data_IF_749798711018
#
_entry.id   IF_749798711018
#
_cell.length_a   1.000
_cell.length_b   1.000
_cell.length_c   1.000
_cell.angle_alpha   90.00
_cell.angle_beta   90.00
_cell.angle_gamma   90.00
#
_symmetry.space_group_name_H-M   'P 1'
#
loop_
_entity.id
_entity.type
_entity.pdbx_description
1 polymer ?
#
# COMPACT_ATOMS: atom_id res chain seq x y z
N UNK A 1 -1.54 32.09 16.47
CA UNK A 1 -0.42 32.08 15.45
C UNK A 1 0.07 32.86 14.57
N UNK A 2 1.31 33.47 13.86
CA UNK A 2 1.79 34.21 12.82
C UNK A 2 1.16 33.85 11.43
N UNK A 3 0.86 34.88 10.73
CA UNK A 3 0.23 34.67 9.52
C UNK A 3 1.08 33.69 8.79
N UNK A 4 2.15 33.86 8.83
CA UNK A 4 3.19 32.46 7.71
C UNK A 4 2.75 31.31 8.14
N UNK A 5 2.55 31.15 9.39
CA UNK A 5 2.86 29.74 10.45
C UNK A 5 1.37 29.28 9.47
N UNK A 6 -0.30 30.17 9.88
CA UNK A 6 -1.03 29.51 9.06
C UNK A 6 -0.83 29.29 7.33
N UNK A 7 -0.27 30.53 7.00
CA UNK A 7 -0.72 30.22 5.44
C UNK A 7 0.08 28.63 5.12
N UNK A 8 1.50 28.27 5.29
CA UNK A 8 2.26 27.28 5.40
C UNK A 8 1.36 25.93 5.24
N UNK A 9 0.75 25.88 6.84
CA UNK A 9 -0.14 24.77 7.22
C UNK A 9 -1.43 24.36 6.78
N UNK A 10 -1.89 25.53 5.79
CA UNK A 10 -3.28 25.52 4.86
C UNK A 10 -2.68 25.04 3.72
N UNK A 11 -1.33 25.52 3.03
CA UNK A 11 -1.03 25.26 1.87
C UNK A 11 -0.77 23.60 1.89
N UNK A 12 -0.21 23.20 3.13
CA UNK A 12 0.33 21.87 3.42
C UNK A 12 -1.04 21.30 3.16
N UNK A 13 -2.27 21.24 4.08
CA UNK A 13 -2.97 20.91 4.42
C UNK A 13 -3.89 20.87 2.95
N UNK A 14 -3.92 21.66 2.15
CA UNK A 14 -4.43 21.49 1.03
C UNK A 14 -3.72 20.57 0.00
N UNK A 15 -2.22 21.04 -0.07
CA UNK A 15 -1.45 19.55 -0.37
C UNK A 15 -1.71 18.00 -0.12
N UNK A 16 -2.24 17.87 1.09
CA UNK A 16 -2.60 16.47 1.40
C UNK A 16 -3.73 16.24 0.65
N UNK A 17 -4.48 16.86 0.74
CA UNK A 17 -6.26 16.75 0.21
C UNK A 17 -6.14 16.04 -1.17
N UNK A 18 -4.74 17.11 -1.81
CA UNK A 18 -5.06 16.76 -3.26
C UNK A 18 -4.36 15.42 -3.44
N UNK A 19 -3.45 14.98 -2.63
CA UNK A 19 -2.54 14.07 -2.79
C UNK A 19 -3.67 12.40 -2.43
N UNK A 20 -4.54 12.91 -1.44
CA UNK A 20 -5.76 11.88 -0.87
C UNK A 20 -6.76 11.86 -2.17
N UNK A 21 -7.01 12.72 -2.74
CA UNK A 21 -7.91 12.81 -3.56
C UNK A 21 -6.93 12.00 -5.15
N UNK A 22 -6.39 12.05 -5.27
CA UNK A 22 -5.40 11.24 -6.65
C UNK A 22 -5.07 9.85 -5.67
N UNK A 23 -5.41 9.20 -4.55
CA UNK A 23 -4.66 8.13 -3.77
C UNK A 23 -6.02 7.39 -4.05
N UNK A 24 -7.46 8.28 -4.01
CA UNK A 24 -8.40 7.41 -3.68
C UNK A 24 -8.93 7.48 -5.19
N UNK A 25 -8.14 7.65 -6.18
CA UNK A 25 -8.92 7.87 -7.75
C UNK A 25 -8.11 6.32 -8.43
N UNK A 26 -6.76 6.16 -7.69
CA UNK A 26 -5.74 5.35 -8.24
C UNK A 26 -5.77 4.17 -7.83
N UNK A 27 -6.43 3.85 -6.41
CA UNK A 27 -7.18 3.02 -5.82
C UNK A 27 -8.37 1.83 -6.38
N UNK A 28 -8.29 0.91 -6.69
CA UNK A 28 -8.99 0.82 -7.59
C UNK A 28 -9.43 -0.92 -6.74
N UNK A 29 -10.88 -1.16 -6.43
CA UNK A 29 -11.37 -2.08 -5.37
C UNK A 29 -11.16 -3.65 -6.81
N UNK A 30 -11.12 -4.78 -5.91
CA UNK A 30 -10.39 -5.85 -6.66
C UNK A 30 -11.02 -6.62 -7.88
N UNK A 31 -12.72 -6.30 -7.33
CA UNK A 31 -13.59 -6.59 -8.28
C UNK A 31 -14.04 -5.45 -9.73
N UNK A 32 -13.05 -4.65 -9.43
CA UNK A 32 -13.39 -3.48 -10.60
C UNK A 32 -12.06 -3.96 -11.67
N UNK A 33 -11.06 -4.74 -11.28
CA UNK A 33 -9.87 -4.56 -12.12
C UNK A 33 -9.91 -5.46 -13.22
N UNK A 34 -9.95 -5.24 -13.84
CA UNK A 34 -9.85 -5.55 -16.04
C UNK A 34 -8.33 -6.70 -16.45
N UNK A 35 -7.69 -6.69 -15.83
CA UNK A 35 -6.47 -6.88 -16.59
C UNK A 35 -5.54 -8.27 -15.52
N UNK A 36 -7.19 -8.62 -15.15
CA UNK A 36 -5.92 -9.76 -13.69
C UNK A 36 -5.28 -10.99 -14.81
N UNK A 37 -3.75 -11.62 -14.19
CA UNK A 37 -2.93 -12.50 -14.64
C UNK A 37 -2.79 -13.35 -13.75
N UNK A 38 -3.49 -14.57 -14.30
CA UNK A 38 -3.35 -15.67 -12.99
C UNK A 38 -1.65 -16.14 -13.19
N UNK A 39 -0.72 -16.72 -12.50
CA UNK A 39 0.82 -16.86 -12.50
C UNK A 39 0.83 -17.69 -11.53
N UNK A 40 1.33 -18.99 -12.27
CA UNK A 40 1.81 -19.94 -11.53
C UNK A 40 3.51 -19.93 -11.65
N UNK A 41 3.65 -20.15 -10.61
CA UNK A 41 5.58 -19.98 -10.74
C UNK A 41 6.40 -20.41 -9.03
N UNK A 42 7.61 -20.91 -9.04
CA UNK A 42 7.92 -21.17 -7.94
C UNK A 42 8.73 -19.17 -7.19
N UNK A 43 9.36 -18.96 -6.04
CA UNK A 43 9.55 -17.91 -5.34
C UNK A 43 11.05 -18.63 -5.74
N UNK A 44 11.49 -17.54 -6.48
CA UNK A 44 13.41 -17.72 -6.08
C UNK A 44 13.72 -16.71 -5.34
N UNK A 45 13.56 -15.38 -5.05
CA UNK A 45 13.59 -14.26 -3.98
C UNK A 45 12.30 -13.56 -3.47
N UNK A 46 12.68 -13.72 -2.14
CA UNK A 46 11.51 -12.95 -1.61
C UNK A 46 12.22 -11.50 -0.68
N UNK A 47 11.50 -10.20 -1.40
CA UNK A 47 12.20 -9.42 -0.55
C UNK A 47 11.58 -8.36 0.63
N UNK A 48 12.09 -8.69 1.66
CA UNK A 48 11.04 -8.22 2.97
C UNK A 48 11.88 -6.64 3.71
N UNK A 49 11.43 -6.02 3.40
CA UNK A 49 12.19 -4.45 4.20
C UNK A 49 11.52 -4.20 5.14
N UNK A 50 12.21 -3.63 6.41
CA UNK A 50 11.71 -2.94 7.93
C UNK A 50 10.62 -2.69 7.49
N UNK A 51 10.29 -1.51 6.26
CA UNK A 51 9.15 -0.81 6.79
C UNK A 51 8.55 -0.87 4.97
N UNK A 52 7.53 -1.29 4.54
CA UNK A 52 6.74 -0.89 3.76
C UNK A 52 5.90 -2.22 3.13
N UNK A 53 6.27 -2.60 1.47
CA UNK A 53 5.31 -3.62 1.22
C UNK A 53 6.60 -4.94 1.33
N UNK A 54 6.44 -6.22 1.12
CA UNK A 54 7.02 -6.77 0.63
C UNK A 54 7.21 -7.35 -0.77
N UNK A 55 8.29 -7.82 -1.87
CA UNK A 55 8.15 -8.15 -3.19
C UNK A 55 8.72 -9.37 -3.22
N UNK A 56 8.13 -10.45 -4.53
CA UNK A 56 8.51 -11.49 -4.73
C UNK A 56 9.36 -11.46 -6.25
N UNK A 57 9.93 -12.10 -6.43
CA UNK A 57 10.36 -12.69 -7.58
C UNK A 57 10.28 -14.25 -8.13
N UNK A 58 9.98 -14.61 -9.22
CA UNK A 58 9.80 -15.85 -9.67
C UNK A 58 11.09 -16.91 -10.49
N UNK A 59 11.50 -17.85 -10.45
CA UNK A 59 12.83 -18.91 -11.07
C UNK A 59 13.17 -18.38 -12.53
N UNK A 60 12.11 -18.02 -13.37
CA UNK A 60 12.03 -17.95 -14.44
C UNK A 60 11.53 -16.61 -14.90
N UNK A 61 11.66 -15.69 -14.36
CA UNK A 61 10.63 -14.33 -14.79
C UNK A 61 11.95 -13.08 -13.97
N UNK A 62 12.46 -12.13 -14.87
CA UNK A 62 12.55 -10.75 -14.50
C UNK A 62 11.36 -9.92 -14.14
N UNK A 63 10.35 -10.42 -13.92
CA UNK A 63 9.30 -9.05 -13.42
C UNK A 63 9.33 -9.15 -11.81
N UNK A 64 8.90 -7.96 -10.92
CA UNK A 64 9.21 -8.04 -9.16
C UNK A 64 7.56 -7.75 -9.16
N UNK A 65 7.04 -8.52 -7.99
CA UNK A 65 5.87 -8.88 -7.90
C UNK A 65 5.41 -8.06 -6.28
N UNK A 66 4.95 -7.13 -6.76
CA UNK A 66 4.64 -6.34 -5.04
C UNK A 66 3.74 -6.89 -4.45
N UNK A 67 3.97 -7.56 -3.23
CA UNK A 67 3.19 -7.94 -1.82
C UNK A 67 2.31 -6.91 -1.49
N UNK A 68 1.41 -7.86 -0.59
CA UNK A 68 0.85 -6.43 0.44
C UNK A 68 1.84 -6.38 2.00
N UNK A 69 1.95 -5.00 3.04
CA UNK A 69 2.37 -4.89 4.30
C UNK A 69 1.68 -6.09 5.29
N UNK A 70 0.59 -6.16 4.95
CA UNK A 70 0.30 -7.70 6.05
C UNK A 70 1.04 -8.68 5.68
N UNK A 71 1.22 -9.14 4.15
CA UNK A 71 2.10 -10.47 3.75
C UNK A 71 3.56 -10.40 4.72
N UNK A 72 4.08 -8.71 4.42
CA UNK A 72 5.33 -8.93 4.94
C UNK A 72 5.25 -8.97 6.59
N UNK A 73 4.29 -8.71 7.26
CA UNK A 73 4.16 -8.71 8.51
C UNK A 73 3.68 -10.16 9.25
N UNK A 74 3.00 -10.94 8.06
CA UNK A 74 3.00 -12.57 8.56
C UNK A 74 3.85 -13.43 8.20
N UNK A 75 4.73 -13.14 7.28
CA UNK A 75 5.71 -14.04 6.53
C UNK A 75 6.55 -13.51 6.74
N UNK A 76 7.16 -12.51 6.71
CA UNK A 76 8.72 -11.91 6.76
C UNK A 76 9.54 -11.84 7.72
N UNK A 77 9.25 -12.36 8.97
CA UNK A 77 9.51 -12.84 10.48
C UNK A 77 10.85 -13.60 10.23
N UNK A 78 11.69 -13.58 10.72
CA UNK A 78 13.09 -14.03 10.40
C UNK A 78 12.86 -15.70 10.57
N UNK A 79 12.15 -16.15 11.56
CA UNK A 79 11.83 -17.65 11.46
C UNK A 79 10.94 -18.05 10.27
N UNK A 80 9.77 -17.32 9.82
CA UNK A 80 9.05 -17.46 8.68
C UNK A 80 9.17 -17.25 6.95
N UNK A 81 10.28 -16.48 7.01
CA UNK A 81 10.65 -15.59 5.84
C UNK A 81 11.58 -17.09 4.55
N UNK A 82 12.25 -17.61 5.58
CA UNK A 82 13.04 -18.94 4.52
C UNK A 82 12.16 -19.75 3.76
N UNK A 83 10.91 -20.28 4.76
CA UNK A 83 10.12 -21.52 4.65
C UNK A 83 9.10 -20.87 2.90
N UNK A 84 9.77 -19.78 2.52
CA UNK A 84 8.76 -20.01 1.08
C UNK A 84 9.33 -19.71 -0.33
N UNK A 85 11.17 -19.63 -0.12
CA UNK A 85 11.59 -20.00 -1.20
C UNK A 85 11.84 -21.26 -1.66
N UNK A 86 11.67 -21.18 -3.14
CA UNK A 86 11.59 -22.59 -3.93
C UNK A 86 10.38 -22.97 -3.66
N UNK A 87 9.01 -22.87 -3.01
CA UNK A 87 7.91 -22.83 -3.15
C UNK A 87 6.88 -22.81 -4.20
N UNK A 88 5.98 -24.03 -4.75
CA UNK A 88 5.28 -23.19 -5.98
C UNK A 88 4.07 -22.67 -5.42
N UNK A 89 4.27 -21.74 -6.30
CA UNK A 89 2.48 -20.25 -5.71
C UNK A 89 1.75 -20.29 -6.80
N UNK A 90 0.51 -19.85 -6.50
CA UNK A 90 -0.20 -19.36 -7.86
C UNK A 90 -0.85 -17.90 -7.31
N UNK A 91 -0.95 -17.04 -7.73
CA UNK A 91 -0.80 -15.25 -8.29
C UNK A 91 -1.69 -14.47 -8.95
N UNK A 92 -2.29 -13.84 -8.49
CA UNK A 92 -2.96 -13.14 -9.56
C UNK A 92 -2.52 -11.80 -9.03
N UNK A 93 -2.30 -11.30 -10.35
CA UNK A 93 -1.55 -9.87 -10.16
C UNK A 93 -1.79 -9.31 -11.36
N UNK A 94 -1.80 -7.45 -11.42
CA UNK A 94 -2.24 -6.49 -12.69
C UNK A 94 -0.77 -5.78 -12.27
N UNK A 95 -0.52 -5.90 -13.64
CA UNK A 95 0.77 -5.13 -14.02
C UNK A 95 0.83 -3.07 -13.68
N UNK A 96 1.23 -2.82 -13.09
CA UNK A 96 1.00 -1.58 -12.45
C UNK A 96 1.90 -0.64 -13.11
N UNK A 97 3.60 -1.15 -13.79
CA UNK A 97 4.33 -0.20 -14.32
C UNK A 97 5.49 -1.01 -14.80
N UNK A 98 5.98 -1.06 -16.09
CA UNK A 98 6.78 -1.90 -16.57
C UNK A 98 6.95 -3.13 -16.18
N UNK A 99 8.25 -3.42 -15.30
CA UNK A 99 8.26 -5.02 -15.13
C UNK A 99 7.70 -5.10 -13.60
N UNK A 100 6.60 -4.30 -13.04
CA UNK A 100 6.51 -4.27 -11.61
C UNK A 100 4.71 -4.85 -11.64
N UNK A 101 4.32 -5.37 -11.20
CA UNK A 101 3.06 -6.20 -11.22
C UNK A 101 2.68 -6.08 -9.63
N UNK A 102 1.40 -5.34 -9.39
CA UNK A 102 0.78 -6.07 -8.01
C UNK A 102 0.14 -7.19 -7.94
N UNK A 103 0.42 -7.54 -6.95
CA UNK A 103 0.07 -9.31 -6.64
C UNK A 103 -1.61 -8.88 -5.51
N UNK A 104 -2.44 -9.27 -5.90
CA UNK A 104 -3.89 -9.25 -4.94
C UNK A 104 -4.37 -10.31 -4.26
N UNK A 105 -3.82 -11.43 -5.37
CA UNK A 105 -3.93 -13.20 -4.34
C UNK A 105 -2.55 -13.73 -4.45
N UNK A 106 -2.49 -14.55 -3.64
CA UNK A 106 -1.39 -15.26 -3.24
C UNK A 106 -2.08 -16.87 -2.67
N UNK A 107 -1.41 -17.66 -3.40
CA UNK A 107 -1.48 -19.05 -2.52
C UNK A 107 -0.56 -19.83 -2.76
N UNK A 108 -0.25 -20.39 -2.04
CA UNK A 108 1.06 -22.37 -2.02
C UNK A 108 -0.32 -23.17 -1.35
N UNK A 109 -0.03 -24.48 -2.48
CA UNK A 109 -1.13 -25.75 -2.13
C UNK A 109 -2.28 -25.41 -1.55
N UNK A 110 -2.94 -24.64 -2.12
CA UNK A 110 -4.24 -24.08 -1.63
C UNK A 110 -4.72 -23.82 -0.09
N UNK A 111 -3.57 -23.11 0.38
CA UNK A 111 -3.46 -21.99 1.53
C UNK A 111 -3.50 -20.84 0.65
N UNK A 112 -4.45 -20.06 1.66
CA UNK A 112 -4.61 -18.45 0.97
C UNK A 112 -3.35 -18.21 1.82
N UNK A 113 -2.60 -16.63 0.99
CA UNK A 113 -1.62 -16.78 1.95
C UNK A 113 -1.49 -14.89 1.78
N UNK A 114 -2.12 -14.55 1.12
CA UNK A 114 -2.15 -13.02 0.28
C UNK A 114 -3.70 -13.20 0.16
N UNK A 115 -4.69 -12.25 0.09
CA UNK A 115 -6.25 -11.79 0.14
C UNK A 115 -6.17 -10.67 -0.66
N UNK A 116 -7.11 -10.23 -1.53
CA UNK A 116 -7.39 -8.97 -2.40
C UNK A 116 -7.97 -7.92 -1.42
N UNK A 117 -8.69 -8.14 -0.22
CA UNK A 117 -8.69 -7.57 1.35
C UNK A 117 -7.80 -6.96 1.68
N UNK A 118 -6.79 -7.74 2.07
CA UNK A 118 -5.22 -7.11 2.34
C UNK A 118 -4.81 -6.17 1.43
N UNK A 119 -4.63 -6.32 0.33
CA UNK A 119 -4.26 -5.20 -0.35
C UNK A 119 -5.14 -4.20 -0.39
N UNK A 120 -6.85 -4.17 -0.68
CA UNK A 120 -7.19 -2.69 -0.54
C UNK A 120 -7.44 -2.36 0.90
N UNK A 121 -7.10 -2.96 2.17
CA UNK A 121 -6.97 -2.35 3.44
C UNK A 121 -5.69 -1.54 3.44
N UNK A 122 -4.26 -2.07 3.50
CA UNK A 122 -3.47 -1.40 2.62
C UNK A 122 -2.95 0.27 1.63
N UNK A 123 -4.04 -0.20 0.40
CA UNK A 123 -4.24 1.56 -0.21
C UNK A 123 -5.29 2.38 0.49
N UNK A 124 -5.99 1.55 1.54
CA UNK A 124 -7.10 2.35 1.64
C UNK A 124 -6.52 3.35 3.07
N UNK A 125 -5.79 2.72 4.25
CA UNK A 125 -5.05 3.15 5.57
C UNK A 125 -4.41 4.50 4.96
N UNK A 126 -3.34 3.75 3.73
CA UNK A 126 -2.71 5.35 3.15
C UNK A 126 -3.27 6.54 2.76
N UNK A 127 -4.86 6.10 1.95
CA UNK A 127 -5.55 7.26 1.47
C UNK A 127 -6.31 8.07 2.91
N UNK A 128 -6.53 7.08 4.19
CA UNK A 128 -7.26 7.93 4.86
C UNK A 128 -6.04 8.46 6.02
N UNK A 129 -5.16 8.17 5.76
CA UNK A 129 -3.70 8.73 6.78
C UNK A 129 -3.32 9.94 6.51
N UNK A 130 -3.54 10.50 4.63
CA UNK A 130 -3.56 11.48 3.92
C UNK A 130 -4.99 12.42 4.37
N UNK A 131 -5.74 11.91 4.24
CA UNK A 131 -7.23 13.19 4.66
C UNK A 131 -7.23 13.08 6.00
N UNK A 132 -7.10 12.32 6.84
CA UNK A 132 -6.60 12.60 8.28
C UNK A 132 -5.72 13.44 9.00
N UNK A 133 -4.19 13.78 7.86
CA UNK A 133 -3.35 14.90 7.90
C UNK A 133 -3.74 15.77 7.93
N UNK A 134 -4.44 16.48 6.59
CA UNK A 134 -5.25 17.48 5.62
C UNK A 134 -6.17 17.70 7.04
N UNK A 135 -6.89 17.04 7.97
CA UNK A 135 -7.97 17.00 8.30
C UNK A 135 -7.04 17.69 9.84
N UNK A 136 -6.07 17.46 10.90
CA UNK A 136 -5.43 17.75 11.57
C UNK A 136 -5.07 19.01 11.23
N UNK A 137 -4.17 19.01 10.23
CA UNK A 137 -3.73 20.63 10.04
C UNK A 137 -4.49 21.81 10.02
N UNK A 138 -6.10 21.67 9.46
CA UNK A 138 -7.04 22.31 9.28
C UNK A 138 -7.16 22.34 10.60
N UNK A 139 -7.72 21.48 11.38
CA UNK A 139 -8.44 21.92 12.92
C UNK A 139 -7.68 22.83 13.60
N UNK A 140 -5.97 22.16 13.62
CA UNK A 140 -5.12 22.93 14.27
C UNK A 140 -5.00 24.69 14.19
N UNK A 141 -5.41 25.15 12.62
CA UNK A 141 -5.21 26.62 12.16
C UNK A 141 -6.54 26.78 12.95
N UNK A 142 -7.69 25.73 12.44
CA UNK A 142 -8.79 26.91 13.05
C UNK A 142 -9.54 26.99 14.49
N UNK A 143 -8.70 25.74 15.39
CA UNK A 143 -8.51 26.05 17.05
C UNK A 143 -7.36 27.41 17.26
N UNK A 144 -6.22 27.51 16.62
CA UNK A 144 -5.49 28.49 16.95
C UNK A 144 -5.92 30.09 16.45
N UNK A 145 -6.55 30.26 15.94
CA UNK A 145 -7.33 31.24 15.03
C UNK A 145 -8.23 31.47 15.64
N UNK A 146 -8.81 30.90 16.57
CA UNK A 146 -9.99 31.94 17.28
C UNK A 146 -9.82 32.84 18.01
N UNK A 147 -10.69 33.78 17.87
CA UNK A 147 -10.25 34.80 19.10
C UNK A 147 -10.55 34.85 20.48
N UNK A 148 -9.40 35.50 21.13
CA UNK A 148 -10.16 35.05 22.56
C UNK A 148 -10.80 36.09 22.86
N UNK A 149 -11.99 35.61 22.93
CA UNK A 149 -12.91 36.49 23.43
C UNK A 149 -12.43 36.88 25.17
N UNK A 150 -12.32 38.17 25.62
CA UNK A 150 -12.30 38.86 26.77
C UNK A 150 -13.16 38.83 27.22
#
# INVERSE_FOLDING_TARGET
>A
MNKTTKIILLVLATFFLLLGIMSSQHSKPYAELTDIKTIQGTISQLHCPPKGAASLSLTDSDLTYNLSIKFRTDYCDEKKSPVLLGKEVTMQSVQVNGDFYQVYQLENTGRLMLSPSDVEADQSSATLGLFFLAFLLTALVAYKSRPINK
#
